data_IF_111828177103
#
_entry.id   IF_111828177103
#
_cell.length_a   1.000
_cell.length_b   1.000
_cell.length_c   1.000
_cell.angle_alpha   90.00
_cell.angle_beta   90.00
_cell.angle_gamma   90.00
#
_symmetry.space_group_name_H-M   'P 1'
#
loop_
_entity.id
_entity.type
_entity.pdbx_description
1 polymer ?
#
# COMPACT_ATOMS: atom_id res chain seq x y z
N UNK A 1 -9.82 -12.39 -8.90
CA UNK A 1 -10.74 -11.52 -10.08
C UNK A 1 -10.15 -10.80 -10.54
N UNK A 2 -9.22 -10.30 -9.40
CA UNK A 2 -8.10 -9.10 -10.14
C UNK A 2 -6.89 -9.75 -10.47
N UNK A 3 -6.35 -10.37 -10.45
CA UNK A 3 -5.44 -11.08 -11.59
C UNK A 3 -5.96 -11.05 -13.10
N UNK A 4 -7.38 -11.32 -13.37
CA UNK A 4 -7.90 -11.25 -14.34
C UNK A 4 -7.89 -9.56 -15.31
N UNK A 5 -7.37 -8.92 -14.39
CA UNK A 5 -7.11 -7.33 -14.93
C UNK A 5 -5.90 -6.63 -15.05
N UNK A 6 -5.14 -8.07 -14.83
CA UNK A 6 -3.76 -7.08 -14.95
C UNK A 6 -3.01 -6.90 -13.51
N UNK A 7 -3.87 -7.05 -12.52
CA UNK A 7 -3.12 -6.64 -11.21
C UNK A 7 -2.05 -7.93 -10.32
N UNK A 8 -0.80 -7.02 -10.26
CA UNK A 8 -0.07 -8.03 -9.38
C UNK A 8 -0.31 -7.53 -7.93
N UNK A 9 0.15 -8.91 -7.29
CA UNK A 9 0.36 -9.24 -6.07
C UNK A 9 1.92 -8.17 -5.48
N UNK A 10 1.62 -7.25 -4.75
CA UNK A 10 3.14 -6.48 -4.54
C UNK A 10 3.40 -6.66 -3.35
N UNK A 11 4.47 -7.36 -3.01
CA UNK A 11 4.54 -7.42 -1.45
C UNK A 11 5.54 -5.97 -1.00
N UNK A 12 4.91 -4.98 0.11
CA UNK A 12 5.53 -4.16 0.12
C UNK A 12 6.29 -4.62 1.79
N UNK A 13 7.59 -4.34 2.03
CA UNK A 13 8.12 -3.92 3.17
C UNK A 13 8.36 -2.84 3.78
N UNK A 14 8.08 -2.70 4.80
CA UNK A 14 8.25 -2.17 5.72
C UNK A 14 9.29 -1.19 6.13
N UNK A 15 10.27 -0.24 5.90
CA UNK A 15 11.40 0.38 6.14
C UNK A 15 10.99 1.76 7.08
N UNK A 16 10.33 2.30 7.29
CA UNK A 16 9.88 3.43 8.17
C UNK A 16 8.31 3.85 9.18
N UNK A 17 8.61 4.73 9.72
CA UNK A 17 7.43 4.73 10.38
C UNK A 17 7.46 5.81 11.51
N UNK A 18 6.56 7.17 11.01
CA UNK A 18 6.50 8.25 11.49
C UNK A 18 5.49 8.69 12.07
N UNK A 19 5.17 9.20 12.93
CA UNK A 19 3.76 9.48 13.46
C UNK A 19 4.28 11.51 13.37
N UNK A 20 3.75 12.13 11.88
CA UNK A 20 3.80 13.26 12.13
C UNK A 20 2.75 14.12 12.46
N UNK A 21 1.31 13.65 12.98
CA UNK A 21 0.92 14.20 13.79
C UNK A 21 0.02 13.70 14.67
N UNK A 22 -0.75 13.51 15.85
CA UNK A 22 -1.50 12.67 16.61
C UNK A 22 -2.29 11.33 16.05
N UNK A 23 -2.81 12.37 15.18
CA UNK A 23 -3.35 10.98 14.24
C UNK A 23 -3.35 10.66 12.64
N UNK A 24 -1.81 11.11 12.19
CA UNK A 24 -0.92 11.08 10.90
C UNK A 24 -0.18 10.34 10.89
N UNK A 25 0.08 9.05 10.24
CA UNK A 25 1.19 8.37 10.44
C UNK A 25 1.52 7.64 8.92
N UNK A 26 2.86 8.43 8.89
CA UNK A 26 3.83 8.00 7.46
C UNK A 26 4.26 6.51 7.50
N UNK A 27 3.72 5.96 6.54
CA UNK A 27 4.63 4.68 6.34
C UNK A 27 5.54 4.51 5.07
N UNK A 28 7.17 4.38 5.49
CA UNK A 28 8.31 3.90 4.30
C UNK A 28 8.04 2.63 3.63
N UNK A 29 7.86 1.88 2.38
CA UNK A 29 8.43 1.10 1.97
C UNK A 29 8.79 0.62 1.06
N UNK A 30 9.67 -0.25 1.09
CA UNK A 30 10.24 -0.75 -0.62
C UNK A 30 9.67 -1.95 -1.36
N UNK A 31 9.25 -2.17 -2.35
CA UNK A 31 8.52 -2.43 -3.13
C UNK A 31 9.43 -2.56 -4.84
N UNK A 32 9.96 -3.75 -4.92
CA UNK A 32 10.55 -3.99 -6.26
C UNK A 32 9.67 -3.97 -7.22
N UNK A 33 10.37 -3.34 -8.57
CA UNK A 33 9.30 -3.35 -9.20
C UNK A 33 7.57 -2.69 -9.43
N UNK A 34 7.53 -2.08 -8.70
CA UNK A 34 6.17 -1.40 -8.11
C UNK A 34 5.54 -0.08 -9.18
N UNK A 35 7.19 0.55 -9.74
CA UNK A 35 6.88 1.82 -10.50
C UNK A 35 7.73 1.35 -11.61
N UNK A 36 7.82 0.23 -12.52
CA UNK A 36 8.27 0.26 -13.72
C UNK A 36 7.99 0.30 -14.92
N UNK A 37 6.23 -0.18 -14.60
CA UNK A 37 5.31 0.31 -15.46
C UNK A 37 4.49 1.29 -15.19
N UNK A 38 4.53 2.11 -14.26
CA UNK A 38 3.74 3.23 -13.84
C UNK A 38 4.73 4.41 -13.32
N UNK A 39 3.85 5.57 -13.71
CA UNK A 39 4.57 6.47 -13.16
C UNK A 39 3.32 7.61 -11.91
N UNK A 40 3.95 7.89 -10.76
CA UNK A 40 2.65 8.47 -9.98
C UNK A 40 2.03 9.38 -10.26
N UNK A 41 1.08 10.18 -10.29
CA UNK A 41 0.75 11.41 -10.73
C UNK A 41 -0.06 11.84 -9.34
N UNK A 42 -0.40 13.17 -9.64
CA UNK A 42 -1.16 13.91 -8.26
C UNK A 42 -2.77 12.88 -7.54
N UNK A 43 -2.78 12.38 -6.64
CA UNK A 43 -3.83 11.63 -6.17
C UNK A 43 -3.60 10.08 -6.88
N UNK A 44 -2.68 9.73 -7.19
CA UNK A 44 -1.89 8.51 -7.44
C UNK A 44 -2.03 7.75 -6.13
N UNK A 45 -2.90 6.33 -6.26
CA UNK A 45 -2.96 5.36 -4.66
C UNK A 45 -2.81 4.05 -5.11
N UNK A 46 -2.40 2.92 -4.17
CA UNK A 46 -2.29 2.08 -3.87
C UNK A 46 -3.67 1.15 -3.22
N UNK A 47 -3.66 0.48 -3.57
CA UNK A 47 -4.63 -0.72 -2.91
C UNK A 47 -4.34 -1.89 -2.04
N UNK A 48 -4.21 -1.66 -0.54
CA UNK A 48 -3.67 -2.42 0.43
C UNK A 48 -4.80 -3.37 1.04
N UNK A 49 -4.04 -4.57 0.96
CA UNK A 49 -4.28 -5.63 1.50
C UNK A 49 -3.91 -5.94 3.15
N UNK A 50 -4.44 -5.63 4.25
CA UNK A 50 -4.25 -5.59 5.56
C UNK A 50 -4.91 -6.34 6.12
N UNK A 51 -3.91 -6.98 7.06
CA UNK A 51 -5.18 -8.44 8.56
C UNK A 51 -5.61 -7.55 8.98
N UNK A 52 -6.83 -8.20 9.22
CA UNK A 52 -8.12 -7.85 10.20
C UNK A 52 -7.20 -7.79 11.36
N UNK A 53 -6.80 -7.01 12.41
CA UNK A 53 -6.36 -7.29 13.90
C UNK A 53 -7.35 -7.93 14.65
N UNK A 54 -8.23 -8.23 14.81
CA UNK A 54 -9.17 -9.67 14.78
C UNK A 54 -9.46 -10.78 14.38
N UNK A 55 -9.21 -10.94 13.38
CA UNK A 55 -9.10 -11.89 12.28
C UNK A 55 -7.80 -11.90 11.49
N UNK A 56 -6.78 -12.26 11.73
CA UNK A 56 -5.69 -11.87 10.75
C UNK A 56 -5.23 -12.60 9.45
N UNK A 57 -5.89 -13.90 9.46
CA UNK A 57 -6.17 -14.77 8.29
C UNK A 57 -7.22 -14.05 7.39
N UNK A 58 -8.14 -12.87 7.53
CA UNK A 58 -9.28 -12.39 6.59
C UNK A 58 -8.49 -11.15 6.35
N UNK A 59 -8.11 -10.46 5.21
CA UNK A 59 -7.68 -9.41 4.87
C UNK A 59 -8.29 -8.61 4.57
N UNK A 60 -8.32 -7.13 4.94
CA UNK A 60 -9.67 -6.18 4.35
C UNK A 60 -8.53 -5.33 3.41
N UNK A 61 -9.27 -4.70 2.82
CA UNK A 61 -9.07 -3.83 1.55
C UNK A 61 -8.89 -2.37 1.77
N UNK A 62 -7.82 -1.59 1.62
CA UNK A 62 -8.15 -0.10 1.75
C UNK A 62 -7.22 0.79 0.89
N UNK A 63 -7.61 1.73 0.28
CA UNK A 63 -7.12 2.52 -0.69
C UNK A 63 -5.72 3.62 0.28
N UNK A 64 -4.46 3.89 -0.08
CA UNK A 64 -4.16 5.11 0.45
C UNK A 64 -2.94 5.61 -0.57
N UNK A 65 -2.96 6.97 -0.54
CA UNK A 65 -2.30 8.05 -1.45
C UNK A 65 -0.91 7.68 -1.42
N UNK A 66 0.15 8.14 -2.53
CA UNK A 66 1.72 8.14 -2.14
C UNK A 66 1.31 9.02 -1.98
N UNK A 67 2.75 9.61 -0.90
CA UNK A 67 2.95 11.49 -0.48
C UNK A 67 4.26 11.82 -0.78
N UNK A 68 4.94 11.11 -1.42
CA UNK A 68 6.25 11.57 -1.48
C UNK A 68 6.96 11.01 -2.50
#
# INVERSE_FOLDING_TARGET
MMKALGAEDITLTVTGVEDLAPHYRRIRFVAPGVFDSFVPEPASWIRLWVPDPGEPERELQRGYTYVD
#
